data_IF_769430728025
#
_entry.id   IF_769430728025
#
_cell.length_a   1.000
_cell.length_b   1.000
_cell.length_c   1.000
_cell.angle_alpha   90.00
_cell.angle_beta   90.00
_cell.angle_gamma   90.00
#
_symmetry.space_group_name_H-M   'P 1'
#
loop_
_entity.id
_entity.type
_entity.pdbx_description
1 polymer ?
#
# COMPACT_ATOMS: atom_id res chain seq x y z
N UNK A 1 -9.53 -6.98 0.74
CA UNK A 1 -10.21 -7.56 -0.45
C UNK A 1 -9.17 -8.95 -0.46
N UNK A 2 -9.69 -9.56 -1.83
CA UNK A 2 -8.81 -10.59 -2.07
C UNK A 2 -7.80 -10.54 -2.83
N UNK A 3 -7.12 -11.22 -3.22
CA UNK A 3 -5.46 -11.43 -4.69
C UNK A 3 -6.59 -11.08 -5.26
N UNK A 4 -7.35 -11.59 -5.86
CA UNK A 4 -7.99 -11.89 -7.28
C UNK A 4 -8.88 -10.47 -7.50
N UNK A 5 -9.16 -9.72 -6.42
CA UNK A 5 -10.04 -8.37 -6.48
C UNK A 5 -8.81 -6.62 -6.90
N UNK A 6 -7.51 -7.45 -6.18
CA UNK A 6 -5.94 -6.35 -6.11
C UNK A 6 -5.48 -6.49 -8.18
N UNK A 7 -5.92 -5.59 -8.61
CA UNK A 7 -5.07 -5.62 -9.87
C UNK A 7 -3.69 -5.01 -9.68
N UNK A 8 -2.71 -5.26 -10.81
CA UNK A 8 -1.46 -4.73 -10.61
C UNK A 8 -1.25 -3.32 -11.73
N UNK A 9 -0.90 -2.45 -11.05
CA UNK A 9 -1.36 -1.22 -11.79
C UNK A 9 -2.50 -0.20 -11.10
N UNK A 10 -3.24 -0.82 -10.83
CA UNK A 10 -4.26 -0.03 -9.86
C UNK A 10 -3.99 0.59 -8.42
N UNK A 11 -4.62 1.44 -8.63
CA UNK A 11 -4.34 2.27 -7.27
C UNK A 11 -5.43 1.82 -6.15
N UNK A 12 -5.16 1.61 -4.75
CA UNK A 12 -6.33 1.33 -3.75
C UNK A 12 -5.84 1.99 -2.33
N UNK A 13 -6.91 2.20 -1.52
CA UNK A 13 -6.49 2.48 0.11
C UNK A 13 -6.34 1.22 0.68
N UNK A 14 -4.92 1.56 0.88
CA UNK A 14 -4.72 -0.08 2.22
C UNK A 14 -3.97 0.92 3.11
N UNK A 15 -4.23 -0.23 4.21
CA UNK A 15 -3.33 -0.05 5.73
C UNK A 15 -1.66 -0.60 5.58
N UNK A 16 -0.61 -0.34 5.36
CA UNK A 16 0.77 -0.68 5.11
C UNK A 16 0.92 -1.07 6.05
N UNK A 17 2.04 -2.19 6.66
CA UNK A 17 3.12 -2.17 7.86
C UNK A 17 3.42 -1.25 7.96
N UNK A 18 3.60 -1.14 9.41
CA UNK A 18 4.42 0.48 9.73
C UNK A 18 3.89 1.78 9.63
N UNK A 19 2.63 1.60 9.20
CA UNK A 19 2.24 3.26 8.72
C UNK A 19 0.90 3.10 9.54
N UNK A 20 0.87 4.08 10.36
CA UNK A 20 -0.29 4.48 11.50
C UNK A 20 -1.88 4.75 10.35
N UNK A 21 -1.71 5.54 9.39
CA UNK A 21 -2.84 5.28 8.99
C UNK A 21 -2.91 4.78 7.32
N UNK A 22 -4.03 5.12 6.63
CA UNK A 22 -4.22 4.43 5.57
C UNK A 22 -3.08 5.20 4.39
N UNK A 23 -2.74 4.36 3.64
CA UNK A 23 -2.40 5.16 2.56
C UNK A 23 -3.32 5.10 0.74
N UNK A 24 -3.01 5.48 -0.27
CA UNK A 24 -3.61 5.23 -1.47
C UNK A 24 -2.14 4.89 -2.05
N UNK A 25 -1.78 3.68 -2.97
CA UNK A 25 -1.08 3.54 -3.65
C UNK A 25 -1.48 2.24 -4.70
N UNK A 26 -0.17 2.39 -5.41
CA UNK A 26 -0.27 1.45 -6.75
C UNK A 26 0.06 0.10 -6.34
N UNK A 27 -0.80 -0.97 -6.99
CA UNK A 27 -0.01 -2.51 -6.54
C UNK A 27 0.93 -2.12 -7.12
N UNK A 28 2.24 -2.52 -7.35
CA UNK A 28 3.60 -2.74 -8.27
C UNK A 28 3.99 -4.35 -8.04
N UNK A 29 3.25 -5.41 -7.17
CA UNK A 29 3.46 -6.27 -6.64
C UNK A 29 2.69 -7.26 -6.27
N UNK A 30 2.01 -8.56 -6.31
CA UNK A 30 1.32 -9.21 -5.71
C UNK A 30 2.14 -10.35 -5.25
N UNK A 31 1.93 -11.07 -4.22
CA UNK A 31 2.70 -12.14 -3.40
C UNK A 31 1.21 -12.53 -2.39
N UNK A 32 1.87 -14.11 -2.35
CA UNK A 32 0.45 -15.15 -1.64
C UNK A 32 -0.51 -14.77 -0.63
N UNK A 33 0.22 -13.77 0.32
CA UNK A 33 -0.63 -12.56 1.47
C UNK A 33 -0.85 -11.23 1.39
N UNK A 34 0.09 -10.85 0.49
CA UNK A 34 0.29 -8.84 0.79
C UNK A 34 0.63 -8.77 -0.86
N UNK A 35 0.42 -7.32 -1.09
CA UNK A 35 1.41 -7.02 -1.84
C UNK A 35 2.24 -6.03 -1.59
N UNK A 36 2.92 -5.64 -2.85
CA UNK A 36 3.58 -4.15 -2.44
C UNK A 36 3.40 -3.07 -3.18
N UNK A 37 3.21 -2.25 -2.58
CA UNK A 37 2.19 -0.78 -3.02
C UNK A 37 3.31 -0.06 -3.06
N UNK A 38 3.68 0.80 -4.39
CA UNK A 38 4.00 1.87 -4.25
C UNK A 38 2.77 3.34 -3.73
N UNK A 39 3.06 3.68 -2.78
CA UNK A 39 2.64 4.87 -2.36
C UNK A 39 2.50 6.08 -3.62
N UNK A 40 0.95 6.49 -3.44
CA UNK A 40 1.13 7.91 -3.99
C UNK A 40 0.53 8.97 -3.72
N UNK A 41 -0.53 8.83 -2.54
CA UNK A 41 -0.90 9.27 -2.05
C UNK A 41 -0.81 9.04 -0.27
N UNK A 42 -0.29 9.68 0.47
CA UNK A 42 -0.74 9.62 2.40
C UNK A 42 -0.89 10.67 3.17
N UNK A 43 -0.81 10.13 4.41
CA UNK A 43 -1.11 11.67 5.14
C UNK A 43 0.26 12.50 5.33
N UNK A 44 -0.09 13.51 5.82
CA UNK A 44 1.67 14.61 5.93
C UNK A 44 2.27 13.86 7.30
N UNK A 45 1.76 12.93 8.43
CA UNK A 45 2.05 12.64 9.54
C UNK A 45 3.03 11.36 9.04
N UNK A 46 2.75 10.95 7.71
CA UNK A 46 3.68 9.47 7.21
C UNK A 46 4.05 9.96 6.00
N UNK A 47 4.49 11.20 5.68
CA UNK A 47 5.16 11.57 4.60
C UNK A 47 6.47 11.33 4.95
N UNK A 48 7.15 11.65 6.22
CA UNK A 48 8.45 11.21 6.30
C UNK A 48 8.54 10.17 6.15
N UNK A 49 8.08 9.32 7.22
CA UNK A 49 8.44 7.56 6.64
C UNK A 49 8.39 6.91 5.32
N UNK A 50 7.75 7.76 4.31
CA UNK A 50 6.90 7.62 3.16
C UNK A 50 8.48 7.55 2.24
N UNK A 51 9.12 8.86 2.78
CA UNK A 51 10.40 9.25 1.87
C UNK A 51 11.65 8.01 2.18
N UNK A 52 11.69 7.97 3.82
CA UNK A 52 12.53 6.97 4.12
C UNK A 52 12.34 5.42 3.44
N UNK A 53 10.96 5.22 2.84
CA UNK A 53 10.67 3.79 2.66
C UNK A 53 10.74 3.72 0.84
N UNK A 54 10.85 5.10 0.48
CA UNK A 54 11.26 5.05 -1.35
C UNK A 54 9.71 5.16 -1.64
N UNK A 55 8.71 5.31 -1.19
CA UNK A 55 7.74 5.38 -1.25
C UNK A 55 7.06 3.94 -1.87
N UNK A 56 7.94 2.81 -1.20
CA UNK A 56 7.61 1.47 -1.19
C UNK A 56 7.05 0.38 -0.09
N UNK A 57 6.00 0.29 -0.05
CA UNK A 57 5.36 -0.40 1.51
C UNK A 57 4.39 -1.51 0.91
N UNK A 58 4.45 -2.71 2.10
CA UNK A 58 3.71 -3.92 2.05
C UNK A 58 2.88 -3.60 2.55
N UNK A 59 1.29 -3.97 1.91
CA UNK A 59 0.01 -3.74 2.56
C UNK A 59 -0.58 -5.85 2.60
N UNK A 60 -1.01 -6.07 3.65
CA UNK A 60 -2.02 -7.28 3.55
C UNK A 60 -3.23 -7.38 2.28
N UNK A 61 -3.27 -8.10 1.93
CA UNK A 61 -4.67 -7.84 1.40
C UNK A 61 -6.27 -7.99 2.10
N UNK A 62 -6.02 -8.09 3.10
CA UNK A 62 -6.83 -7.95 4.42
C UNK A 62 -7.05 -6.29 5.07
N UNK A 63 -5.90 -5.45 4.56
CA UNK A 63 -5.72 -4.17 5.26
C UNK A 63 -6.43 -3.31 3.57
N UNK A 64 -6.72 -3.70 2.24
CA UNK A 64 -7.04 -2.80 1.08
C UNK A 64 -8.33 -2.61 1.07
N UNK A 65 -9.02 -1.29 1.18
CA UNK A 65 -10.19 -1.06 1.32
C UNK A 65 -11.12 -0.50 -0.20
#
# INVERSE_FOLDING_TARGET
MTEEMINLGEQYSCRPIGFTKSVVGEVVSKMTNCAVVKVAQCAIEDQELLEEKASMVVAKYDTFE
#
